data_IF_761841609538
#
_entry.id   IF_761841609538
#
_cell.length_a   1.000
_cell.length_b   1.000
_cell.length_c   1.000
_cell.angle_alpha   90.00
_cell.angle_beta   90.00
_cell.angle_gamma   90.00
#
_symmetry.space_group_name_H-M   'P 1'
#
loop_
_entity.id
_entity.type
_entity.pdbx_description
1 polymer ?
#
# COMPACT_ATOMS: atom_id res chain seq x y z
N UNK A 1 -13.54 18.72 -20.41
CA UNK A 1 -13.53 19.85 -19.61
C UNK A 1 -13.84 19.16 -18.05
N UNK A 2 -15.30 19.25 -17.50
CA UNK A 2 -15.78 18.51 -16.96
C UNK A 2 -15.09 17.08 -16.18
N UNK A 3 -14.82 16.18 -16.65
CA UNK A 3 -14.30 15.08 -16.65
C UNK A 3 -13.16 15.13 -15.69
N UNK A 4 -12.32 15.91 -16.33
CA UNK A 4 -11.04 15.71 -15.80
C UNK A 4 -10.78 16.86 -14.63
N UNK A 5 -11.84 17.66 -14.37
CA UNK A 5 -12.32 18.98 -12.60
C UNK A 5 -13.29 17.63 -12.04
N UNK A 6 -13.90 16.66 -12.31
CA UNK A 6 -14.13 15.51 -11.78
C UNK A 6 -13.81 14.53 -11.85
N UNK A 7 -13.01 14.01 -11.79
CA UNK A 7 -11.68 12.65 -11.81
C UNK A 7 -12.30 12.12 -11.19
N UNK A 8 -12.69 12.22 -9.46
CA UNK A 8 -13.22 11.02 -8.88
C UNK A 8 -14.29 10.84 -9.14
N UNK A 9 -15.35 11.72 -9.36
CA UNK A 9 -16.55 11.20 -9.77
C UNK A 9 -16.62 10.53 -11.32
N UNK A 10 -15.69 10.75 -11.93
CA UNK A 10 -15.75 10.01 -13.35
C UNK A 10 -14.84 8.72 -13.16
N UNK A 11 -14.04 8.32 -12.35
CA UNK A 11 -13.47 7.11 -11.97
C UNK A 11 -14.22 6.20 -10.96
N UNK A 12 -15.14 6.93 -10.38
CA UNK A 12 -16.63 5.77 -9.86
C UNK A 12 -17.69 5.53 -10.34
N UNK A 13 -17.69 6.46 -11.58
CA UNK A 13 -18.73 5.61 -12.89
C UNK A 13 -17.80 4.87 -13.72
N UNK A 14 -16.69 4.66 -14.03
CA UNK A 14 -16.13 3.40 -14.57
C UNK A 14 -15.65 2.78 -13.53
N UNK A 15 -16.11 2.27 -12.25
CA UNK A 15 -15.76 1.06 -11.49
C UNK A 15 -14.36 1.34 -10.59
N UNK A 16 -13.64 2.19 -10.36
CA UNK A 16 -12.29 2.22 -10.34
C UNK A 16 -12.36 1.55 -8.45
N UNK A 17 -11.26 0.82 -8.27
CA UNK A 17 -10.79 0.41 -6.91
C UNK A 17 -10.83 1.04 -6.01
N UNK A 18 -11.37 0.99 -4.90
CA UNK A 18 -11.49 2.05 -3.59
C UNK A 18 -10.37 1.32 -2.84
N UNK A 19 -9.30 2.65 -2.85
CA UNK A 19 -7.86 1.92 -2.20
C UNK A 19 -7.74 2.69 -0.82
N UNK A 20 -6.93 1.93 -0.08
CA UNK A 20 -6.30 2.21 1.41
C UNK A 20 -5.49 3.47 1.54
N UNK A 21 -5.85 4.73 1.23
CA UNK A 21 -5.26 5.98 1.15
C UNK A 21 -3.81 5.77 0.32
N UNK A 22 -3.71 5.43 -0.83
CA UNK A 22 -2.59 5.97 -1.90
C UNK A 22 -1.57 7.27 -1.71
N UNK A 23 -0.42 6.85 -1.69
CA UNK A 23 0.26 8.17 -1.34
C UNK A 23 1.52 8.27 -1.73
N UNK A 24 2.84 8.16 -1.94
CA UNK A 24 4.01 7.79 -2.90
C UNK A 24 3.92 6.70 -3.95
N UNK A 25 4.13 6.74 -5.49
CA UNK A 25 4.45 5.92 -6.20
C UNK A 25 6.11 6.15 -6.42
N UNK A 26 6.52 4.96 -6.40
CA UNK A 26 8.23 4.89 -7.37
C UNK A 26 8.20 3.65 -8.35
N UNK A 27 9.03 4.19 -9.53
CA UNK A 27 9.15 3.14 -10.39
C UNK A 27 10.81 2.67 -10.46
N UNK A 28 10.70 1.03 -10.09
CA UNK A 28 12.18 0.97 -10.06
C UNK A 28 13.02 0.96 -11.63
N UNK A 29 14.41 1.70 -11.60
CA UNK A 29 14.88 1.79 -12.88
C UNK A 29 15.26 0.62 -13.67
N UNK A 30 15.63 -0.40 -13.01
CA UNK A 30 16.30 -1.85 -13.55
C UNK A 30 15.10 -2.42 -14.13
N UNK A 31 13.85 -2.98 -13.80
CA UNK A 31 12.66 -3.71 -14.69
C UNK A 31 11.38 -2.93 -14.22
N UNK A 32 11.36 -1.57 -14.10
CA UNK A 32 10.10 -1.05 -14.65
C UNK A 32 9.16 -1.18 -13.44
N UNK A 33 8.97 -2.24 -12.74
CA UNK A 33 8.02 -1.72 -11.68
C UNK A 33 7.64 -0.89 -11.23
N UNK A 34 6.13 -0.59 -10.90
CA UNK A 34 6.04 0.22 -9.66
C UNK A 34 5.65 -0.15 -8.42
N UNK A 35 5.42 0.45 -7.28
CA UNK A 35 5.70 0.23 -6.36
C UNK A 35 4.64 1.60 -5.61
N UNK A 36 3.78 1.30 -4.59
CA UNK A 36 2.76 2.29 -4.09
C UNK A 36 2.49 1.93 -2.71
N UNK A 37 2.61 3.03 -2.03
CA UNK A 37 2.50 2.74 -0.94
C UNK A 37 0.75 3.24 -0.47
N UNK A 38 0.33 2.28 0.43
CA UNK A 38 -1.02 2.45 1.02
C UNK A 38 -1.13 2.43 2.07
N UNK A 39 -1.38 3.92 2.97
CA UNK A 39 -0.32 4.07 4.07
C UNK A 39 -1.00 3.56 5.15
N UNK A 40 -2.88 3.63 5.33
CA UNK A 40 -3.72 3.14 6.18
C UNK A 40 -4.88 3.55 5.49
N UNK A 41 -5.95 2.59 6.17
CA UNK A 41 -7.54 2.75 5.99
C UNK A 41 -8.61 2.64 7.49
N UNK A 42 -8.51 3.18 8.44
CA UNK A 42 -9.13 2.39 9.26
C UNK A 42 -10.55 2.36 8.79
N UNK A 43 -11.11 3.41 8.21
CA UNK A 43 -12.34 2.71 7.49
C UNK A 43 -12.69 1.33 6.67
N UNK A 44 -11.85 0.56 6.34
CA UNK A 44 -11.80 -0.03 5.74
C UNK A 44 -12.54 -1.33 6.38
N UNK A 45 -13.57 -2.03 5.40
CA UNK A 45 -14.02 -3.16 6.46
C UNK A 45 -15.72 -2.50 6.85
N UNK A 46 -15.80 -1.04 6.52
CA UNK A 46 -17.28 -0.45 7.05
C UNK A 46 -18.25 -0.62 5.65
N UNK A 47 -19.13 0.15 5.38
CA UNK A 47 -20.11 0.09 4.58
C UNK A 47 -19.70 0.74 3.18
N UNK A 48 -19.71 0.34 1.60
CA UNK A 48 -19.18 0.92 0.71
C UNK A 48 -17.67 0.72 0.64
N UNK A 49 -16.63 0.37 1.58
CA UNK A 49 -15.27 -0.12 2.01
C UNK A 49 -14.85 -1.45 1.86
N UNK A 50 -15.73 -2.17 1.74
CA UNK A 50 -15.29 -4.01 1.86
C UNK A 50 -13.92 -4.43 1.40
N UNK A 51 -13.38 -5.05 2.43
CA UNK A 51 -12.21 -6.14 2.01
C UNK A 51 -12.13 -6.44 1.02
N UNK A 52 -10.77 -7.13 0.38
CA UNK A 52 -10.54 -7.03 -1.20
C UNK A 52 -9.10 -7.60 -1.47
N UNK A 53 -8.64 -7.91 -2.80
CA UNK A 53 -7.37 -8.52 -2.28
C UNK A 53 -6.13 -7.19 -2.15
N UNK A 54 -6.28 -6.49 -2.54
CA UNK A 54 -5.69 -5.48 -3.12
C UNK A 54 -5.59 -4.21 -1.14
N UNK A 55 -6.54 -4.58 -0.34
CA UNK A 55 -7.04 -4.09 0.74
C UNK A 55 -7.63 -4.84 1.48
N UNK A 56 -6.56 -5.72 1.95
CA UNK A 56 -7.21 -7.24 2.52
C UNK A 56 -7.46 -7.05 4.06
N UNK A 57 -7.41 -5.91 4.99
CA UNK A 57 -7.69 -5.96 6.55
C UNK A 57 -8.31 -5.30 6.43
N UNK A 58 -9.27 -5.73 7.48
CA UNK A 58 -10.31 -4.21 8.05
C UNK A 58 -9.66 -3.57 8.79
N UNK A 59 -10.37 -1.81 8.83
CA UNK A 59 -9.60 -1.26 10.24
C UNK A 59 -8.32 -1.06 10.13
N UNK A 60 -7.21 -0.91 8.55
CA UNK A 60 -6.36 -1.23 8.71
C UNK A 60 -5.55 0.25 8.75
N UNK A 61 -4.71 -0.09 10.05
CA UNK A 61 -3.87 0.97 11.06
C UNK A 61 -2.31 1.03 10.55
N UNK A 62 -1.86 -0.26 9.51
CA UNK A 62 -0.50 -0.18 9.33
C UNK A 62 0.09 0.42 7.96
N UNK A 63 -1.10 -0.23 7.09
CA UNK A 63 -0.15 -0.07 5.59
C UNK A 63 -0.01 -1.43 5.04
N UNK A 64 -0.30 -0.66 3.73
CA UNK A 64 0.98 -1.58 2.42
C UNK A 64 1.77 -1.06 1.53
N UNK A 65 2.33 -1.97 0.73
CA UNK A 65 2.77 -1.40 -0.08
C UNK A 65 2.81 -2.19 -1.39
N UNK A 66 2.06 -2.02 -2.09
CA UNK A 66 1.11 -2.84 -3.43
C UNK A 66 2.58 -2.40 -4.72
N UNK A 67 3.01 -3.70 -5.47
CA UNK A 67 3.58 -3.70 -6.62
C UNK A 67 2.85 -4.02 -7.92
N UNK A 68 3.02 -3.16 -9.00
CA UNK A 68 2.66 -4.03 -10.22
C UNK A 68 3.63 -3.73 -11.75
N UNK A 69 3.51 -4.90 -12.47
CA UNK A 69 4.75 -4.93 -13.08
C UNK A 69 3.82 -4.80 -14.80
N UNK A 70 3.99 -3.86 -15.68
CA UNK A 70 3.36 -3.83 -16.97
C UNK A 70 4.21 -4.95 -17.91
N UNK A 71 4.84 -5.27 -17.44
CA UNK A 71 6.08 -6.21 -18.48
C UNK A 71 7.18 -5.49 -18.93
N UNK A 72 7.27 -4.34 -18.70
CA UNK A 72 8.13 -3.44 -18.68
C UNK A 72 7.71 -2.60 -20.15
N UNK A 73 5.92 -2.32 -20.31
CA UNK A 73 5.85 -1.50 -21.41
C UNK A 73 4.80 -0.87 -20.68
N UNK A 74 5.19 0.38 -19.69
CA UNK A 74 3.85 1.54 -19.57
C UNK A 74 3.27 1.98 -20.00
N UNK A 75 2.71 1.60 -21.31
CA UNK A 75 1.60 1.66 -22.16
C UNK A 75 0.59 0.76 -22.28
N UNK A 76 0.79 -0.10 -21.74
CA UNK A 76 0.06 -1.45 -21.56
C UNK A 76 -1.08 -1.25 -20.68
N UNK A 77 -2.24 -1.80 -20.72
CA UNK A 77 -3.47 -1.69 -20.31
C UNK A 77 -3.57 -2.31 -19.18
N UNK A 78 -2.99 -3.40 -18.83
CA UNK A 78 -3.33 -4.23 -17.96
C UNK A 78 -1.74 -4.50 -17.20
N UNK A 79 -1.85 -5.09 -15.81
CA UNK A 79 -0.37 -5.29 -15.10
C UNK A 79 -1.20 -6.40 -14.04
N UNK A 80 0.23 -7.08 -13.72
CA UNK A 80 0.15 -7.80 -13.12
C UNK A 80 0.22 -7.41 -11.60
N UNK A 81 -0.09 -7.72 -10.37
CA UNK A 81 0.31 -7.05 -8.86
C UNK A 81 0.56 -8.26 -7.94
N UNK A 82 0.77 -7.54 -7.13
CA UNK A 82 0.85 -8.60 -5.58
C UNK A 82 1.31 -7.93 -4.11
N UNK A 83 1.16 -7.74 -3.37
CA UNK A 83 1.64 -6.87 -2.26
C UNK A 83 2.66 -7.47 -2.05
N UNK A 84 4.00 -6.28 -1.84
CA UNK A 84 5.08 -6.11 -1.42
C UNK A 84 5.53 -6.34 -0.07
N UNK A 85 5.01 -5.82 0.42
CA UNK A 85 4.94 -6.02 1.79
C UNK A 85 3.62 -5.28 2.74
N UNK A 86 2.83 -6.16 3.54
CA UNK A 86 1.52 -5.98 4.52
C UNK A 86 2.43 -5.39 5.61
N UNK A 87 2.36 -4.75 6.25
CA UNK A 87 2.99 -3.34 7.31
C UNK A 87 1.90 -4.29 8.78
N UNK A 88 2.33 -4.14 9.50
CA UNK A 88 2.27 -5.14 10.64
C UNK A 88 2.84 -5.33 11.86
N UNK A 89 2.44 -5.42 12.92
CA UNK A 89 3.17 -5.78 14.31
C UNK A 89 3.84 -7.05 14.70
N UNK A 90 4.42 -8.14 14.23
CA UNK A 90 4.35 -9.47 14.64
C UNK A 90 4.58 -9.41 16.86
N UNK A 91 4.90 -8.36 16.98
CA UNK A 91 5.09 -8.28 18.51
C UNK A 91 3.53 -8.01 19.24
N UNK A 92 3.00 -7.60 18.75
CA UNK A 92 1.53 -6.85 19.58
C UNK A 92 0.66 -7.99 18.90
N UNK A 93 1.01 -8.64 17.46
CA UNK A 93 0.06 -9.61 16.54
C UNK A 93 0.84 -10.90 16.29
N UNK A 94 1.06 -11.84 17.08
CA UNK A 94 2.14 -12.80 16.70
C UNK A 94 1.99 -14.06 15.31
N UNK A 95 0.19 -13.83 15.11
CA UNK A 95 -0.24 -13.99 13.73
C UNK A 95 -1.63 -13.91 13.27
N UNK A 96 -1.74 -14.12 12.65
CA UNK A 96 -3.02 -13.57 11.59
C UNK A 96 -3.16 -12.41 10.28
N UNK A 97 -3.82 -11.64 10.61
CA UNK A 97 -3.63 -10.51 9.43
C UNK A 97 -2.88 -9.17 9.68
N UNK A 98 -2.89 -8.58 10.92
CA UNK A 98 -2.81 -7.82 11.92
C UNK A 98 -0.81 -8.10 12.26
N UNK A 99 -0.54 -9.03 12.22
CA UNK A 99 1.35 -9.82 11.74
C UNK A 99 1.87 -9.28 10.79
N UNK A 100 0.91 -8.71 9.72
CA UNK A 100 1.74 -8.33 8.50
C UNK A 100 2.33 -9.65 7.72
N UNK A 101 2.84 -9.07 6.78
CA UNK A 101 3.71 -10.87 5.76
C UNK A 101 5.21 -10.95 6.22
N UNK A 102 5.56 -11.83 5.89
CA UNK A 102 6.59 -12.59 6.68
C UNK A 102 7.75 -12.02 6.37
N UNK A 103 8.36 -10.71 5.77
CA UNK A 103 9.14 -9.85 5.73
C UNK A 103 9.11 -8.71 6.72
N UNK A 104 8.15 -8.97 7.28
CA UNK A 104 7.73 -7.57 8.76
C UNK A 104 8.22 -9.10 9.76
N UNK A 105 9.20 -8.31 10.39
CA UNK A 105 9.53 -9.06 12.04
C UNK A 105 9.85 -8.06 12.96
N UNK A 106 10.00 -8.25 14.10
CA UNK A 106 9.98 -7.67 15.34
C UNK A 106 11.24 -6.65 15.38
N UNK A 107 12.20 -7.08 14.49
CA UNK A 107 13.08 -6.42 14.30
C UNK A 107 12.76 -4.85 13.29
N UNK A 108 12.32 -4.80 12.53
CA UNK A 108 12.07 -4.42 11.83
C UNK A 108 10.39 -4.01 11.56
N UNK A 109 9.61 -4.11 11.76
CA UNK A 109 8.12 -3.59 12.02
C UNK A 109 8.13 -2.43 11.72
N UNK A 110 7.06 -2.11 10.97
CA UNK A 110 6.48 -0.38 11.27
C UNK A 110 5.20 -0.16 10.33
N UNK A 111 5.10 0.99 10.51
CA UNK A 111 3.35 1.49 10.21
C UNK A 111 3.39 2.87 9.31
N UNK A 112 2.43 2.66 8.75
CA UNK A 112 2.12 3.65 7.73
C UNK A 112 2.91 4.23 6.39
N UNK A 113 3.67 3.23 5.49
CA UNK A 113 4.71 3.89 4.61
C UNK A 113 3.69 4.76 3.74
N UNK A 114 4.40 5.71 3.62
CA UNK A 114 4.05 7.01 2.82
C UNK A 114 5.30 7.13 1.86
N UNK A 115 6.24 7.64 2.01
CA UNK A 115 7.65 8.34 0.80
C UNK A 115 8.28 7.18 0.74
N UNK A 116 8.49 6.97 -0.77
CA UNK A 116 9.02 6.28 -1.90
C UNK A 116 10.20 6.73 -2.71
N UNK A 117 11.33 5.97 -2.73
CA UNK A 117 12.21 6.43 -4.16
C UNK A 117 13.19 5.33 -3.96
N UNK A 118 13.17 5.18 -5.31
CA UNK A 118 14.57 4.20 -5.54
C UNK A 118 16.29 5.35 -5.62
N UNK A 119 17.03 4.15 -5.72
CA UNK A 119 18.42 4.93 -6.09
C UNK A 119 18.71 4.55 -7.33
N UNK A 120 20.02 4.55 -7.50
CA UNK A 120 20.50 4.19 -9.40
C UNK A 120 21.14 2.60 -8.58
N UNK A 121 21.03 1.99 -8.01
CA UNK A 121 21.44 0.58 -7.39
C UNK A 121 20.09 -0.32 -7.52
N UNK A 122 18.71 0.45 -7.69
CA UNK A 122 17.50 -0.40 -7.24
C UNK A 122 17.07 -0.67 -6.10
N UNK A 123 17.85 -0.21 -4.52
CA UNK A 123 17.36 -0.02 -3.28
C UNK A 123 15.89 0.61 -3.26
N UNK A 124 15.01 0.33 -2.90
CA UNK A 124 13.82 0.49 -2.61
C UNK A 124 13.69 1.63 -1.09
N UNK A 125 13.81 2.52 -0.86
CA UNK A 125 13.83 3.27 -0.12
C UNK A 125 12.37 3.35 0.67
N UNK A 126 12.08 3.32 1.84
CA UNK A 126 10.60 3.22 2.42
C UNK A 126 10.45 4.30 3.66
N UNK A 127 10.50 5.68 3.52
CA UNK A 127 9.89 6.54 4.94
C UNK A 127 8.23 6.54 5.16
N UNK A 128 8.02 6.20 6.10
CA UNK A 128 6.71 6.98 7.13
C UNK A 128 6.40 7.53 7.67
N UNK A 129 5.12 7.98 7.58
CA UNK A 129 3.96 9.15 8.25
C UNK A 129 2.90 8.42 9.14
N UNK A 130 3.97 7.61 9.98
CA UNK A 130 2.74 6.91 11.46
C UNK A 130 2.70 7.31 12.39
N UNK A 131 1.98 6.13 13.63
CA UNK A 131 2.10 6.36 14.86
C UNK A 131 3.41 6.36 15.21
N UNK A 132 3.57 7.28 15.93
CA UNK A 132 5.50 7.00 16.97
C UNK A 132 5.01 6.45 18.54
N UNK A 133 3.95 5.91 19.12
CA UNK A 133 3.73 5.99 20.11
C UNK A 133 4.51 4.96 20.72
N UNK A 134 5.24 3.66 20.30
CA UNK A 134 5.94 3.08 20.95
C UNK A 134 4.95 2.27 22.03
N UNK A 135 3.96 1.81 21.91
CA UNK A 135 2.81 0.98 22.51
C UNK A 135 2.00 0.26 22.11
N UNK A 136 1.41 -0.73 22.74
CA UNK A 136 -0.09 -1.32 21.86
C UNK A 136 0.52 -2.12 21.21
N UNK A 137 -0.38 -1.87 19.31
CA UNK A 137 -0.38 -1.83 18.66
C UNK A 137 0.53 -1.06 17.48
N UNK A 138 1.21 -0.33 17.85
CA UNK A 138 2.92 0.47 18.00
C UNK A 138 3.94 0.55 18.21
N UNK A 139 4.25 -0.71 19.15
CA UNK A 139 5.14 -0.74 19.97
C UNK A 139 6.13 -1.38 19.19
#
# INVERSE_FOLDING_TARGET
ADVLINARAAADVVNATRMDRPEWIAVNPHDGRAYCTLTNNNKRGNEGMPVNAANPRPKNIYGQIIRWDEKGDATAQTFEWDIYALCGNPIAHPEGIYRGTPNITAENTFNSPDGLGFDAQGRLWILTDGKYSNKEDYQ
#
